data_IF_644227418304
#
_entry.id   IF_644227418304
#
_cell.length_a   1.000
_cell.length_b   1.000
_cell.length_c   1.000
_cell.angle_alpha   90.00
_cell.angle_beta   90.00
_cell.angle_gamma   90.00
#
_symmetry.space_group_name_H-M   'P 1'
#
loop_
_entity.id
_entity.type
_entity.pdbx_description
1 polymer ?
#
# COMPACT_ATOMS: atom_id res chain seq x y z
N UNK A 1 35.95 0.73 3.68
CA UNK A 1 34.82 -0.55 4.75
C UNK A 1 33.33 -0.19 3.88
N UNK A 2 32.41 -0.72 3.12
CA UNK A 2 31.24 -0.55 2.84
C UNK A 2 30.37 -0.63 3.64
N UNK A 3 29.35 0.32 3.84
CA UNK A 3 28.32 0.35 4.67
C UNK A 3 27.27 -0.56 4.01
N UNK A 4 27.17 -1.66 3.75
CA UNK A 4 26.21 -2.26 3.60
C UNK A 4 24.96 -2.08 4.24
N UNK A 5 24.11 -1.05 4.12
CA UNK A 5 22.58 -0.51 4.23
C UNK A 5 21.85 -1.55 4.38
N UNK A 6 21.87 -2.22 5.33
CA UNK A 6 21.40 -3.39 5.73
C UNK A 6 19.76 -3.12 6.38
N UNK A 7 18.69 -3.62 6.50
CA UNK A 7 17.20 -3.79 6.97
C UNK A 7 17.43 -2.98 8.23
N UNK A 8 18.59 -3.07 9.25
CA UNK A 8 18.39 -3.09 10.22
C UNK A 8 18.90 -1.42 10.00
N UNK A 9 19.85 -0.75 9.59
CA UNK A 9 20.00 0.35 9.98
C UNK A 9 19.18 1.72 8.77
N UNK A 10 18.01 0.86 7.86
CA UNK A 10 17.45 1.53 7.29
C UNK A 10 15.77 1.62 8.42
N UNK A 11 15.94 0.91 9.43
CA UNK A 11 14.92 0.88 10.70
C UNK A 11 15.14 2.00 11.34
N UNK A 12 16.59 2.24 11.46
CA UNK A 12 17.03 3.21 12.54
C UNK A 12 16.70 4.77 11.81
N UNK A 13 17.10 4.92 10.65
CA UNK A 13 17.01 5.76 10.11
C UNK A 13 15.55 6.60 10.17
N UNK A 14 14.78 5.13 9.56
CA UNK A 14 13.01 5.34 9.63
C UNK A 14 12.76 5.68 11.17
N UNK A 15 13.33 5.08 12.29
CA UNK A 15 12.68 5.64 13.70
C UNK A 15 12.97 7.09 13.78
N UNK A 16 13.93 7.91 13.47
CA UNK A 16 14.29 9.30 13.45
C UNK A 16 13.78 10.26 12.65
N UNK A 17 13.28 9.45 11.73
CA UNK A 17 12.30 10.01 10.89
C UNK A 17 10.57 10.14 11.51
N UNK A 18 10.32 9.10 11.75
CA UNK A 18 9.54 9.35 12.55
C UNK A 18 9.21 9.72 14.01
N UNK A 19 10.48 10.17 14.89
CA UNK A 19 10.32 11.05 15.73
C UNK A 19 10.07 12.61 15.49
N UNK A 20 10.59 13.15 14.19
CA UNK A 20 10.41 14.04 13.58
C UNK A 20 9.38 14.49 12.97
N UNK A 21 8.56 13.40 12.04
CA UNK A 21 7.53 13.62 11.22
C UNK A 21 6.36 13.09 12.36
N UNK A 22 6.47 12.06 12.68
CA UNK A 22 5.28 11.72 14.13
C UNK A 22 4.84 10.12 13.05
N UNK A 23 4.56 8.93 13.66
CA UNK A 23 3.73 7.91 12.57
C UNK A 23 2.27 8.26 12.23
N UNK A 24 1.69 9.00 12.76
CA UNK A 24 0.45 10.01 11.87
C UNK A 24 0.53 10.50 10.73
N UNK A 25 1.69 10.91 10.58
CA UNK A 25 1.88 11.59 8.96
C UNK A 25 2.48 10.57 8.20
N UNK A 26 3.19 9.60 8.68
CA UNK A 26 3.67 8.38 7.75
C UNK A 26 2.64 7.74 7.23
N UNK A 27 1.83 7.24 8.51
CA UNK A 27 0.20 6.62 7.90
C UNK A 27 -0.64 7.16 6.80
N UNK A 28 -0.51 8.39 6.77
CA UNK A 28 -1.90 9.52 6.41
C UNK A 28 -1.25 9.03 5.06
N UNK A 29 -0.19 9.61 4.12
CA UNK A 29 0.67 9.47 2.93
C UNK A 29 0.62 8.25 2.88
N UNK A 30 0.88 7.05 3.14
CA UNK A 30 0.91 5.38 2.88
C UNK A 30 -0.13 5.28 2.83
N UNK A 31 -1.25 5.70 3.27
CA UNK A 31 -2.79 5.18 3.05
C UNK A 31 -3.32 5.95 1.57
N UNK A 32 -2.88 7.16 1.36
CA UNK A 32 -3.00 7.63 0.12
C UNK A 32 -2.65 6.93 -0.66
N UNK A 33 -1.00 7.01 -1.08
CA UNK A 33 -0.42 6.44 -1.45
C UNK A 33 -0.37 4.69 -1.97
N UNK A 34 -0.53 4.28 -0.80
CA UNK A 34 -1.15 2.75 -1.46
C UNK A 34 -3.06 2.91 -2.15
N UNK A 35 -3.83 3.44 -2.27
CA UNK A 35 -4.70 3.69 -2.56
C UNK A 35 -4.46 4.00 -4.07
N UNK A 36 -3.82 4.97 -4.48
CA UNK A 36 -3.28 5.39 -6.04
C UNK A 36 -2.09 4.26 -6.63
N UNK A 37 -1.43 3.83 -6.14
CA UNK A 37 -0.48 2.27 -6.54
C UNK A 37 -1.36 1.18 -6.50
N UNK A 38 -2.92 1.36 -5.72
CA UNK A 38 -3.80 0.06 -5.92
C UNK A 38 -4.29 0.51 -7.13
N UNK A 39 -5.18 1.52 -7.50
CA UNK A 39 -6.18 1.94 -8.76
C UNK A 39 -4.64 2.50 -10.06
N UNK A 40 -3.79 2.88 -10.05
CA UNK A 40 -2.58 1.93 -10.59
C UNK A 40 -2.67 1.03 -11.36
N UNK A 41 -2.29 0.05 -10.51
CA UNK A 41 -2.24 -1.16 -10.70
C UNK A 41 -3.50 -1.67 -11.54
N UNK A 42 -4.48 -1.75 -10.97
CA UNK A 42 -5.76 -2.22 -11.52
C UNK A 42 -6.07 -1.84 -12.73
N UNK A 43 -5.43 -0.62 -13.20
CA UNK A 43 -5.97 0.06 -14.61
C UNK A 43 -4.47 -0.11 -15.17
N UNK A 44 -3.02 -0.55 -15.48
CA UNK A 44 -2.35 -1.74 -15.36
C UNK A 44 -3.07 -2.60 -15.95
N UNK A 45 -3.72 -3.27 -15.18
CA UNK A 45 -3.76 -4.84 -15.09
C UNK A 45 -5.17 -5.47 -16.40
N UNK A 46 -6.18 -4.14 -16.21
CA UNK A 46 -7.02 -4.05 -17.25
C UNK A 46 -6.69 -3.95 -19.09
N UNK A 47 -5.44 -3.61 -18.99
CA UNK A 47 -4.87 -3.22 -20.28
C UNK A 47 -3.98 -4.66 -20.92
N UNK A 48 -4.15 -5.69 -19.91
CA UNK A 48 -3.18 -6.93 -20.18
C UNK A 48 -4.30 -7.58 -20.41
N UNK A 49 -4.79 -8.52 -21.44
CA UNK A 49 -6.30 -9.41 -21.57
C UNK A 49 -5.87 -10.91 -20.82
N UNK A 50 -5.51 -10.37 -19.45
CA UNK A 50 -4.86 -11.94 -19.08
C UNK A 50 -4.87 -12.06 -17.41
N UNK A 51 -4.45 -11.28 -16.74
CA UNK A 51 -4.42 -10.92 -15.48
C UNK A 51 -5.70 -11.26 -14.50
N UNK A 52 -6.48 -12.14 -14.26
CA UNK A 52 -7.02 -12.31 -12.70
C UNK A 52 -6.30 -11.59 -11.77
N UNK A 53 -6.75 -10.47 -11.43
CA UNK A 53 -6.76 -9.89 -9.98
C UNK A 53 -7.76 -10.32 -9.25
N UNK A 54 -7.51 -11.25 -8.15
CA UNK A 54 -8.36 -11.47 -7.32
C UNK A 54 -8.12 -10.50 -6.16
N UNK A 55 -9.77 -10.65 -5.13
CA UNK A 55 -9.69 -9.89 -4.25
C UNK A 55 -10.54 -8.69 -4.68
N UNK A 56 -11.67 -9.12 -5.32
CA UNK A 56 -12.91 -7.96 -4.68
C UNK A 56 -14.03 -9.30 -4.49
N UNK A 57 -13.74 -9.61 -3.10
CA UNK A 57 -14.73 -9.93 -2.21
C UNK A 57 -15.65 -8.73 -1.06
N UNK A 58 -16.58 -8.70 -1.47
CA UNK A 58 -17.56 -7.84 -0.41
C UNK A 58 -17.89 -6.27 -0.73
N UNK A 59 -18.34 -5.81 -1.58
CA UNK A 59 -19.56 -5.20 -1.66
C UNK A 59 -20.99 -5.53 -2.29
N UNK A 60 -22.12 -5.31 -1.35
CA UNK A 60 -23.32 -5.53 -2.01
C UNK A 60 -24.13 -6.76 -2.56
N UNK A 61 -24.52 -7.55 -1.72
CA UNK A 61 -25.73 -8.50 -2.20
C UNK A 61 -26.49 -8.13 -1.21
N UNK A 62 -26.96 -7.14 -0.37
CA UNK A 62 -28.31 -7.11 0.63
C UNK A 62 -29.75 -7.20 -0.47
N UNK A 63 -29.51 -8.49 -0.79
CA UNK A 63 -31.24 -8.63 -1.53
C UNK A 63 -31.60 -9.78 -0.33
N UNK A 64 -32.63 -9.19 0.52
CA UNK A 64 -33.22 -9.73 1.09
C UNK A 64 -34.50 -10.39 0.62
N UNK A 65 -34.46 -12.01 0.56
CA UNK A 65 -35.61 -13.06 0.20
C UNK A 65 -36.42 -12.94 0.96
N UNK A 66 -37.94 -11.88 0.72
CA UNK A 66 -38.99 -12.15 0.61
C UNK A 66 -40.18 -11.90 -0.23
#
# INVERSE_FOLDING_TARGET
>A
MPFRIGPMELIIVLFIVLIIFGVGRLTDIGGALGRSIKEFRKATAEDEPGAVATTDSRDSNGQKPS
#
